data_IF_319692753124
#
_entry.id   IF_319692753124
#
_cell.length_a   1.000
_cell.length_b   1.000
_cell.length_c   1.000
_cell.angle_alpha   90.00
_cell.angle_beta   90.00
_cell.angle_gamma   90.00
#
_symmetry.space_group_name_H-M   'P 1'
#
loop_
_entity.id
_entity.type
_entity.pdbx_description
1 polymer ?
#
# COMPACT_ATOMS: atom_id res chain seq x y z
N UNK A 1 6.51 10.97 -19.51
CA UNK A 1 5.75 10.90 -17.84
C UNK A 1 6.94 10.56 -16.98
N UNK A 2 6.94 11.52 -16.14
CA UNK A 2 7.97 11.34 -14.89
C UNK A 2 7.10 10.62 -13.74
N UNK A 3 7.73 9.64 -13.38
CA UNK A 3 7.04 8.33 -12.26
C UNK A 3 8.07 8.82 -11.04
N UNK A 4 7.29 9.03 -9.78
CA UNK A 4 8.16 8.58 -8.28
C UNK A 4 8.04 7.41 -8.08
N UNK A 5 8.69 6.59 -7.78
CA UNK A 5 8.33 5.12 -7.28
C UNK A 5 8.48 4.85 -6.23
N UNK A 6 7.85 5.02 -4.95
CA UNK A 6 8.68 4.36 -3.82
C UNK A 6 8.00 2.94 -3.51
N UNK A 7 9.29 2.09 -3.12
CA UNK A 7 9.22 0.90 -3.02
C UNK A 7 9.72 0.44 -1.84
N UNK A 8 9.23 -0.90 -0.98
CA UNK A 8 10.56 -1.07 0.07
C UNK A 8 10.92 -2.69 -0.37
N UNK A 9 12.06 -2.36 -0.28
CA UNK A 9 12.67 -4.00 0.05
C UNK A 9 13.28 -4.41 1.33
N UNK A 10 12.71 -5.67 1.21
CA UNK A 10 13.46 -6.34 2.41
C UNK A 10 14.56 -7.19 2.02
N UNK A 11 15.54 -7.57 3.38
CA UNK A 11 16.69 -7.77 3.17
C UNK A 11 17.55 -9.02 1.89
N UNK A 12 18.40 -8.60 1.08
CA UNK A 12 18.58 -9.44 0.26
C UNK A 12 19.67 -10.65 1.02
N UNK A 13 19.81 -11.44 0.73
CA UNK A 13 20.68 -12.60 0.53
C UNK A 13 20.27 -13.56 2.28
N UNK A 14 19.44 -13.17 2.64
CA UNK A 14 18.12 -13.97 3.58
C UNK A 14 17.61 -14.95 3.19
N UNK A 15 17.19 -15.03 2.23
CA UNK A 15 16.55 -16.09 0.76
C UNK A 15 16.40 -15.85 -0.62
N UNK A 16 16.83 -16.73 -0.83
CA UNK A 16 16.66 -17.14 -2.71
C UNK A 16 15.46 -16.63 -3.30
N UNK A 17 14.48 -17.15 -2.50
CA UNK A 17 13.15 -16.90 -2.99
C UNK A 17 12.38 -15.33 -2.72
N UNK A 18 13.24 -14.55 -1.99
CA UNK A 18 12.74 -13.75 -1.60
C UNK A 18 13.77 -12.40 -2.93
N UNK A 19 14.62 -12.72 -2.57
CA UNK A 19 15.66 -12.29 -3.73
C UNK A 19 15.01 -12.05 -5.16
N UNK A 20 14.79 -13.58 -5.61
CA UNK A 20 14.20 -13.63 -6.86
C UNK A 20 12.79 -13.17 -7.08
N UNK A 21 12.22 -12.77 -5.88
CA UNK A 21 10.89 -11.86 -5.99
C UNK A 21 10.99 -10.48 -6.55
N UNK A 22 12.34 -10.03 -5.61
CA UNK A 22 12.30 -8.57 -6.15
C UNK A 22 12.88 -8.16 -7.11
N UNK A 23 13.87 -9.14 -7.33
CA UNK A 23 14.34 -9.06 -9.00
C UNK A 23 13.21 -9.00 -9.97
N UNK A 24 12.37 -9.96 -10.06
CA UNK A 24 10.94 -9.98 -11.08
C UNK A 24 9.92 -8.94 -10.50
N UNK A 25 9.84 -7.86 -9.69
CA UNK A 25 9.48 -6.86 -9.44
C UNK A 25 10.19 -5.71 -10.13
N UNK A 26 11.26 -5.58 -10.09
CA UNK A 26 11.93 -4.79 -11.15
C UNK A 26 12.35 -4.77 -12.54
N UNK A 27 12.42 -5.83 -12.87
CA UNK A 27 12.34 -6.89 -13.69
C UNK A 27 11.07 -6.45 -15.22
N UNK A 28 9.91 -6.44 -14.23
CA UNK A 28 8.62 -6.17 -14.71
C UNK A 28 8.32 -4.54 -14.75
N UNK A 29 8.75 -3.70 -14.20
CA UNK A 29 8.93 -2.27 -13.80
C UNK A 29 9.85 -1.73 -15.23
N UNK A 30 10.86 -2.39 -15.04
CA UNK A 30 11.80 -1.73 -16.16
C UNK A 30 11.29 -1.71 -17.63
N UNK A 31 10.23 -2.82 -18.11
CA UNK A 31 9.18 -3.02 -19.11
C UNK A 31 8.72 -1.83 -19.60
N UNK A 32 8.33 -1.18 -18.40
CA UNK A 32 7.63 0.04 -18.39
C UNK A 32 7.98 0.91 -18.99
N UNK A 33 7.31 1.86 -20.16
CA UNK A 33 7.71 2.89 -21.37
C UNK A 33 7.01 4.24 -20.23
N UNK A 34 8.32 4.46 -19.36
CA UNK A 34 7.87 5.92 -18.22
C UNK A 34 9.42 6.21 -17.50
N UNK A 35 9.94 7.07 -17.59
CA UNK A 35 11.19 7.52 -16.48
C UNK A 35 10.61 7.34 -15.21
N UNK A 36 11.04 6.65 -14.79
CA UNK A 36 10.63 6.08 -13.35
C UNK A 36 12.29 6.15 -12.59
N UNK A 37 12.04 6.96 -11.85
CA UNK A 37 13.05 6.99 -10.49
C UNK A 37 12.68 6.37 -9.70
N UNK A 38 12.92 5.07 -8.66
CA UNK A 38 12.30 4.85 -7.53
C UNK A 38 13.03 5.44 -6.04
N UNK A 39 12.51 5.79 -5.39
CA UNK A 39 12.80 6.26 -3.98
C UNK A 39 12.69 4.68 -2.87
N UNK A 40 13.76 4.69 -2.54
CA UNK A 40 14.11 3.73 -1.95
C UNK A 40 14.54 4.44 -0.49
N UNK A 41 13.64 4.06 0.95
CA UNK A 41 14.40 3.95 2.23
C UNK A 41 14.72 2.32 3.14
N UNK A 42 16.06 2.59 3.18
CA UNK A 42 15.94 2.02 3.53
C UNK A 42 17.00 2.00 5.64
N UNK A 43 16.56 1.35 6.04
CA UNK A 43 16.65 1.07 7.83
C UNK A 43 17.90 0.42 8.18
N UNK A 44 18.00 -0.38 7.66
CA UNK A 44 19.33 -1.08 7.55
C UNK A 44 19.93 -1.76 5.84
N UNK A 45 21.33 -1.76 5.45
CA UNK A 45 20.83 -1.61 4.14
C UNK A 45 20.90 -3.43 3.40
N UNK A 46 21.59 -4.14 4.08
CA UNK A 46 21.39 -5.20 3.79
C UNK A 46 21.72 -5.93 2.48
N UNK A 47 22.42 -5.26 1.57
CA UNK A 47 22.26 -5.54 0.13
C UNK A 47 22.05 -4.71 -0.28
N UNK A 48 20.71 -4.08 -0.10
CA UNK A 48 20.13 -3.32 -1.49
C UNK A 48 20.55 -2.42 -2.54
N UNK A 49 21.21 -1.86 -1.50
CA UNK A 49 22.21 -0.63 -2.44
C UNK A 49 22.97 -1.07 -3.44
N UNK A 50 23.61 -2.70 -2.98
CA UNK A 50 24.45 -3.38 -4.11
C UNK A 50 23.68 -4.02 -5.36
N UNK A 51 22.60 -4.40 -4.96
CA UNK A 51 21.72 -4.59 -5.67
C UNK A 51 20.98 -4.31 -6.65
N UNK A 52 20.13 -3.11 -6.36
CA UNK A 52 20.04 -1.52 -7.15
C UNK A 52 20.77 -1.32 -7.97
N UNK A 53 22.53 -1.21 -7.90
CA UNK A 53 23.70 -0.56 -8.55
C UNK A 53 23.84 -1.84 -9.26
N UNK A 54 23.92 -2.94 -9.44
CA UNK A 54 23.84 -3.75 -10.45
C UNK A 54 22.92 -4.02 -11.51
N UNK A 55 21.71 -4.00 -11.08
CA UNK A 55 20.26 -3.60 -11.89
C UNK A 55 20.06 -2.39 -12.61
N UNK A 56 20.91 -1.24 -12.35
CA UNK A 56 21.52 0.15 -13.23
C UNK A 56 19.89 0.71 -12.95
N UNK A 57 19.64 0.53 -12.00
CA UNK A 57 17.85 1.31 -11.34
C UNK A 57 18.66 2.88 -10.89
N UNK A 58 17.71 3.77 -11.50
CA UNK A 58 17.60 5.14 -11.44
C UNK A 58 16.76 5.22 -10.08
N UNK A 59 17.40 5.70 -9.10
CA UNK A 59 16.94 6.11 -7.87
C UNK A 59 17.67 7.19 -6.87
N UNK A 60 16.65 7.37 -6.02
CA UNK A 60 16.59 8.04 -4.65
C UNK A 60 17.02 7.78 -3.56
N UNK A 61 18.29 7.49 -2.50
CA UNK A 61 18.65 6.35 -1.49
C UNK A 61 18.29 7.30 -0.29
N UNK A 62 17.19 7.05 0.57
CA UNK A 62 17.63 7.28 1.57
C UNK A 62 18.10 6.57 3.17
N UNK A 63 18.74 6.87 3.68
CA UNK A 63 19.64 6.20 4.56
C UNK A 63 18.72 6.78 6.43
N UNK A 64 17.86 5.72 6.64
CA UNK A 64 17.53 6.22 7.85
C UNK A 64 17.68 5.15 9.05
N UNK A 65 18.55 5.56 10.05
CA UNK A 65 19.05 4.78 10.80
C UNK A 65 18.05 3.51 11.55
N UNK A 66 17.85 2.88 12.18
CA UNK A 66 17.27 2.20 12.63
C UNK A 66 16.67 2.58 14.10
N UNK A 67 17.68 2.89 14.59
CA UNK A 67 17.73 3.72 16.24
C UNK A 67 16.63 4.66 16.19
N UNK A 68 16.35 5.44 15.26
CA UNK A 68 15.41 6.46 15.10
C UNK A 68 13.62 5.04 14.74
N UNK A 69 13.95 4.42 14.56
CA UNK A 69 12.48 3.68 15.17
C UNK A 69 11.57 3.49 16.11
N UNK A 70 10.69 3.41 16.11
CA UNK A 70 9.99 3.44 17.17
C UNK A 70 10.45 1.49 17.91
N UNK A 71 10.42 1.59 19.37
CA UNK A 71 11.24 0.37 19.55
C UNK A 71 10.19 -1.11 19.34
N UNK A 72 11.26 -1.86 18.99
CA UNK A 72 10.76 -3.14 17.98
C UNK A 72 10.20 -3.20 16.73
N UNK A 73 10.40 -1.87 16.18
CA UNK A 73 9.95 -1.46 14.86
C UNK A 73 11.13 -2.15 13.77
N UNK A 74 11.14 -3.30 13.05
CA UNK A 74 11.89 -2.97 11.90
C UNK A 74 11.98 -2.28 10.76
N UNK A 75 10.66 -1.24 10.54
CA UNK A 75 10.89 -1.03 9.62
C UNK A 75 9.40 0.60 9.88
N UNK A 76 9.59 1.69 8.84
CA UNK A 76 8.20 2.56 9.25
C UNK A 76 7.66 3.00 7.79
N UNK A 77 6.25 2.51 7.54
CA UNK A 77 5.85 3.22 5.84
C UNK A 77 6.06 4.35 6.51
N UNK A 78 5.26 5.36 7.02
CA UNK A 78 4.99 6.47 7.44
C UNK A 78 6.55 6.90 7.19
N UNK A 79 7.54 6.94 7.70
CA UNK A 79 9.19 7.25 7.18
C UNK A 79 9.44 7.31 5.61
N UNK A 80 9.24 6.31 5.03
CA UNK A 80 9.20 5.97 3.97
C UNK A 80 8.60 7.04 2.78
N UNK A 81 7.22 7.29 3.53
CA UNK A 81 6.12 7.93 2.96
C UNK A 81 6.24 9.74 2.66
N UNK A 82 7.20 10.15 3.82
CA UNK A 82 7.73 11.31 4.36
C UNK A 82 8.76 11.62 3.26
N UNK A 83 9.81 10.28 3.37
CA UNK A 83 10.89 10.86 2.53
C UNK A 83 10.74 11.25 1.04
N UNK A 84 9.85 9.93 0.85
CA UNK A 84 9.51 10.52 -1.14
C UNK A 84 8.72 11.44 -1.24
N UNK A 85 7.22 11.83 -0.50
CA UNK A 85 6.51 13.06 -0.73
C UNK A 85 7.41 14.09 -0.32
N UNK A 86 8.41 14.24 0.40
CA UNK A 86 9.27 15.41 0.36
C UNK A 86 10.33 15.66 -0.94
N UNK A 87 10.91 14.23 -1.38
CA UNK A 87 11.37 14.59 -2.54
C UNK A 87 10.57 14.73 -3.90
N UNK A 88 9.01 14.24 -3.74
CA UNK A 88 8.19 14.66 -5.15
C UNK A 88 8.08 15.98 -5.02
N UNK A 89 7.19 16.67 -3.70
CA UNK A 89 7.36 17.92 -3.46
C UNK A 89 8.34 19.09 -4.35
N UNK A 90 9.72 18.17 -4.02
CA UNK A 90 10.51 19.05 -4.11
C UNK A 90 10.94 19.13 -5.75
N UNK A 91 10.84 17.90 -6.46
CA UNK A 91 11.06 17.39 -7.97
C UNK A 91 9.77 17.43 -8.65
N UNK A 92 9.87 17.70 -9.92
CA UNK A 92 8.80 17.84 -10.90
C UNK A 92 8.83 16.60 -11.36
N UNK A 93 7.61 15.54 -10.89
CA UNK A 93 7.28 14.29 -11.12
C UNK A 93 5.74 14.26 -11.86
N UNK A 94 5.51 13.58 -12.91
CA UNK A 94 3.91 13.83 -12.98
C UNK A 94 2.98 13.08 -11.71
N UNK A 95 3.93 11.82 -11.27
CA UNK A 95 3.27 11.15 -10.50
C UNK A 95 3.97 10.40 -9.28
N UNK A 96 3.49 10.24 -8.23
CA UNK A 96 4.09 9.46 -7.42
C UNK A 96 3.37 8.41 -6.68
N UNK A 97 4.64 7.00 -7.05
CA UNK A 97 3.93 5.60 -6.91
C UNK A 97 4.41 4.93 -5.58
N UNK A 98 3.49 4.42 -4.73
CA UNK A 98 4.13 3.83 -3.51
C UNK A 98 3.67 2.03 -4.01
N UNK A 99 4.12 1.46 -3.83
CA UNK A 99 4.08 -0.24 -3.92
C UNK A 99 5.24 -1.54 -3.17
N UNK A 100 4.30 -2.78 -2.61
CA UNK A 100 5.04 -3.40 -2.11
C UNK A 100 6.02 -4.07 -3.49
N UNK A 101 6.98 -4.72 -3.28
CA UNK A 101 8.24 -5.05 -3.97
C UNK A 101 8.21 -6.64 -4.27
N UNK A 102 6.54 -7.47 -3.83
CA UNK A 102 5.98 -8.57 -3.90
C UNK A 102 4.81 -8.83 -5.21
N UNK A 103 4.92 -7.76 -6.03
CA UNK A 103 3.67 -7.85 -7.11
C UNK A 103 4.22 -7.29 -8.24
N UNK A 104 3.66 -8.04 -9.37
CA UNK A 104 3.98 -7.99 -10.77
C UNK A 104 2.52 -6.90 -11.27
N UNK A 105 2.59 -6.09 -11.81
CA UNK A 105 1.71 -5.12 -12.40
C UNK A 105 1.77 -4.92 -13.79
N UNK A 106 0.54 -5.29 -14.86
CA UNK A 106 0.48 -5.10 -16.14
C UNK A 106 1.16 -3.76 -16.04
N UNK A 107 1.81 -3.57 -17.10
CA UNK A 107 2.37 -2.34 -18.43
C UNK A 107 1.04 -1.04 -18.96
N UNK A 108 -0.30 -1.27 -18.88
CA UNK A 108 -1.62 -1.09 -19.10
C UNK A 108 -1.45 0.45 -18.09
N UNK A 109 -0.91 -0.05 -16.56
CA UNK A 109 -1.24 1.09 -15.80
C UNK A 109 -0.59 2.16 -16.69
N UNK A 110 0.86 2.37 -17.06
CA UNK A 110 1.26 3.86 -17.72
C UNK A 110 0.16 4.38 -18.71
N UNK A 111 -0.51 3.62 -19.43
CA UNK A 111 -1.35 3.98 -20.54
C UNK A 111 -2.87 4.51 -19.32
N UNK A 112 -3.05 4.08 -18.68
CA UNK A 112 -4.44 4.64 -17.80
C UNK A 112 -3.46 6.04 -17.24
N UNK A 113 -2.57 5.82 -16.45
CA UNK A 113 -2.23 7.07 -16.11
C UNK A 113 -1.83 8.43 -16.72
N UNK A 114 -1.57 7.99 -18.21
CA UNK A 114 -1.56 9.37 -19.29
C UNK A 114 -2.91 9.49 -19.29
N UNK A 115 -3.79 9.15 -19.40
CA UNK A 115 -5.44 9.42 -19.46
C UNK A 115 -5.87 9.94 -18.02
N UNK A 116 -5.40 10.43 -16.80
CA UNK A 116 -5.75 10.97 -15.66
C UNK A 116 -5.41 12.56 -15.93
N UNK A 117 -6.49 13.05 -16.41
CA UNK A 117 -6.59 14.61 -17.00
C UNK A 117 -6.96 15.10 -15.49
N UNK A 118 -7.21 14.87 -14.37
CA UNK A 118 -7.62 15.29 -12.73
C UNK A 118 -6.54 15.52 -12.14
N UNK A 119 -6.55 16.85 -11.77
CA UNK A 119 -5.17 16.97 -10.21
C UNK A 119 -5.32 16.27 -8.94
N UNK A 120 -4.67 15.84 -8.09
CA UNK A 120 -5.20 15.61 -6.98
C UNK A 120 -6.01 14.38 -7.09
N UNK A 121 -5.63 13.41 -7.97
CA UNK A 121 -5.73 11.40 -8.44
C UNK A 121 -5.35 10.70 -7.35
N UNK A 122 -5.55 9.96 -6.87
CA UNK A 122 -5.55 8.15 -6.06
C UNK A 122 -5.83 7.64 -6.73
N UNK A 123 -5.38 6.65 -7.68
CA UNK A 123 -5.51 5.40 -8.34
C UNK A 123 -4.83 4.48 -7.32
N UNK A 124 -6.01 3.56 -6.65
CA UNK A 124 -5.16 2.20 -6.34
C UNK A 124 -5.58 0.87 -6.69
N UNK A 125 -4.98 -0.01 -6.26
CA UNK A 125 -5.18 -1.32 -6.40
C UNK A 125 -5.12 -2.28 -5.27
N UNK A 126 -6.35 -3.50 -5.16
CA UNK A 126 -5.54 -5.08 -4.35
C UNK A 126 -4.94 -5.90 -5.46
N UNK A 127 -4.61 -6.66 -4.91
CA UNK A 127 -4.32 -7.84 -6.58
C UNK A 127 -5.19 -8.67 -6.27
N UNK A 128 -5.56 -8.50 -7.44
CA UNK A 128 -6.30 -9.97 -7.89
C UNK A 128 -6.14 -11.25 -8.41
N UNK A 129 -4.47 -11.43 -8.37
CA UNK A 129 -4.37 -12.79 -8.45
C UNK A 129 -3.09 -13.26 -7.70
N UNK A 130 -2.77 -14.34 -6.63
CA UNK A 130 -2.12 -14.71 -6.43
C UNK A 130 -1.12 -15.94 -6.70
N UNK A 131 -0.27 -15.80 -6.82
CA UNK A 131 1.01 -17.10 -7.37
C UNK A 131 1.42 -17.21 -6.32
N UNK A 132 1.64 -18.91 -5.55
CA UNK A 132 1.94 -19.02 -4.82
C UNK A 132 2.67 -20.70 -5.09
N UNK A 133 4.30 -21.01 -4.86
CA UNK A 133 4.67 -21.93 -5.26
C UNK A 133 5.23 -21.87 -6.66
N UNK A 134 4.96 -20.77 -7.17
CA UNK A 134 5.35 -20.58 -8.82
C UNK A 134 3.90 -20.88 -9.97
N UNK A 135 2.63 -21.47 -8.92
CA UNK A 135 1.30 -21.44 -9.80
C UNK A 135 0.68 -20.07 -9.34
N UNK A 136 0.00 -20.08 -10.67
CA UNK A 136 -0.94 -18.65 -10.79
C UNK A 136 -2.22 -19.30 -9.85
N UNK A 137 -2.66 -18.72 -8.30
CA UNK A 137 -3.85 -19.00 -8.04
C UNK A 137 -4.90 -17.81 -8.11
N UNK A 138 -6.01 -18.11 -9.44
CA UNK A 138 -6.91 -17.26 -8.84
C UNK A 138 -7.76 -16.70 -7.95
N UNK A 139 -7.26 -16.17 -6.79
CA UNK A 139 -7.91 -15.56 -5.23
C UNK A 139 -9.33 -15.19 -5.95
N UNK A 140 -10.55 -15.68 -5.35
CA UNK A 140 -12.22 -15.02 -5.35
C UNK A 140 -11.78 -13.96 -4.41
N UNK A 141 -10.69 -14.10 -4.24
CA UNK A 141 -11.11 -12.87 -2.91
C UNK A 141 -9.79 -12.21 -3.13
N UNK A 142 -10.28 -10.88 -3.13
CA UNK A 142 -8.66 -9.65 -3.26
C UNK A 142 -7.93 -9.90 -2.35
N UNK A 143 -6.70 -9.74 -2.25
CA UNK A 143 -5.97 -9.78 -1.26
C UNK A 143 -6.11 -8.29 -0.30
N UNK A 144 -6.06 -8.95 1.16
CA UNK A 144 -6.65 -7.55 2.45
C UNK A 144 -5.35 -6.63 2.61
N UNK A 145 -4.78 -6.37 1.59
CA UNK A 145 -3.46 -5.35 1.60
C UNK A 145 -3.91 -4.45 0.13
N UNK A 146 -4.24 -3.39 0.18
CA UNK A 146 -3.68 -2.26 -0.92
C UNK A 146 -2.20 -2.33 -0.74
N UNK A 147 -1.64 -3.36 -2.81
CA UNK A 147 -0.47 -3.23 -2.31
C UNK A 147 0.22 -2.35 -3.70
N UNK A 148 -0.76 -1.34 -4.08
CA UNK A 148 -0.41 -0.17 -5.18
C UNK A 148 -1.03 0.61 -4.72
N UNK A 149 -0.51 1.67 -5.01
CA UNK A 149 -1.07 3.07 -4.83
C UNK A 149 -0.55 4.37 -5.94
N UNK A 150 -1.33 4.90 -6.56
CA UNK A 150 -0.64 5.91 -7.52
C UNK A 150 -1.48 7.06 -7.20
N UNK A 151 -0.73 8.15 -7.26
CA UNK A 151 -1.08 9.94 -6.40
C UNK A 151 -0.88 10.52 -8.09
N UNK A 152 -0.98 11.52 -8.22
CA UNK A 152 -1.33 12.71 -8.90
C UNK A 152 -1.58 13.94 -8.30
N UNK A 153 -0.44 14.62 -7.51
CA UNK A 153 -1.08 15.63 -6.62
C UNK A 153 -0.19 16.85 -7.49
N UNK A 154 -1.35 17.54 -6.52
CA UNK A 154 -0.39 19.71 -6.66
C UNK A 154 0.37 19.33 -5.71
N UNK A 155 1.06 20.51 -5.81
CA UNK A 155 2.18 20.79 -4.39
C UNK A 155 1.62 20.88 -3.34
N UNK A 156 0.51 21.39 -3.65
CA UNK A 156 -0.20 21.86 -2.14
C UNK A 156 -1.20 20.65 -1.34
N UNK A 157 -2.02 19.83 -2.32
CA UNK A 157 -2.12 18.35 -1.55
C UNK A 157 -0.92 17.39 -1.49
N UNK A 158 -0.07 17.07 -1.97
CA UNK A 158 1.48 16.72 -1.48
C UNK A 158 1.56 17.33 -0.16
N UNK A 159 2.01 18.63 -0.05
CA UNK A 159 1.94 19.21 1.38
C UNK A 159 0.59 18.60 2.58
N UNK A 160 -0.42 18.92 1.80
CA UNK A 160 -1.33 18.69 3.28
C UNK A 160 -1.69 16.77 3.72
N UNK A 161 -1.40 15.77 2.50
CA UNK A 161 -1.18 14.82 2.66
C UNK A 161 0.67 14.48 4.05
N UNK A 162 1.57 14.77 3.29
CA UNK A 162 2.52 14.80 4.25
C UNK A 162 2.16 15.51 5.93
N UNK A 163 1.44 16.04 5.97
CA UNK A 163 0.87 16.74 7.25
C UNK A 163 -0.01 15.82 7.98
N UNK A 164 -0.14 15.53 7.54
CA UNK A 164 -1.46 13.80 7.84
C UNK A 164 -0.74 12.99 8.25
N UNK A 165 0.22 12.58 7.31
CA UNK A 165 1.81 11.36 7.58
C UNK A 165 2.39 11.53 8.80
N UNK A 166 2.51 13.53 9.16
CA UNK A 166 2.90 13.55 10.31
C UNK A 166 1.97 13.29 11.50
N UNK A 167 1.26 13.44 11.69
CA UNK A 167 0.03 13.10 12.74
C UNK A 167 0.07 11.73 12.84
N UNK A 168 0.28 11.03 11.78
CA UNK A 168 0.10 9.69 11.80
C UNK A 168 1.14 8.97 12.60
N UNK A 169 1.17 8.07 13.79
CA UNK A 169 2.33 7.59 14.55
C UNK A 169 2.63 6.07 14.28
N UNK A 170 3.64 5.86 13.55
CA UNK A 170 4.52 5.20 12.82
C UNK A 170 4.28 3.74 13.02
N UNK A 171 3.50 3.50 13.15
CA UNK A 171 3.57 1.71 13.52
C UNK A 171 2.87 1.08 12.28
N UNK A 172 3.65 0.26 11.79
CA UNK A 172 3.40 -0.49 10.25
C UNK A 172 2.41 -1.53 9.97
N UNK A 173 1.84 -1.86 11.11
CA UNK A 173 0.83 -2.73 10.96
C UNK A 173 -0.87 -2.20 10.98
N UNK A 174 -1.63 -2.75 11.19
CA UNK A 174 -3.01 -2.71 11.45
C UNK A 174 -3.98 -1.56 10.09
N UNK A 175 -4.46 -0.84 10.28
CA UNK A 175 -5.25 0.08 9.43
C UNK A 175 -4.95 1.04 8.73
N UNK A 176 -3.48 0.63 7.81
CA UNK A 176 -2.57 1.69 7.44
C UNK A 176 -2.94 2.18 6.08
N UNK A 177 -3.78 1.29 5.30
CA UNK A 177 -4.15 1.04 4.20
C UNK A 177 -5.27 1.92 3.72
N UNK A 178 -6.18 1.69 4.92
CA UNK A 178 -7.61 2.62 5.12
C UNK A 178 -6.91 4.15 5.12
N UNK A 179 -6.28 4.08 6.08
CA UNK A 179 -5.77 5.54 6.78
C UNK A 179 -5.28 6.14 5.43
N UNK A 180 -4.61 5.27 4.35
CA UNK A 180 -4.28 6.30 3.38
C UNK A 180 -5.59 6.92 2.16
N UNK A 181 -6.57 5.69 2.13
CA UNK A 181 -7.79 5.97 1.23
C UNK A 181 -8.20 7.02 1.94
N UNK A 182 -8.74 6.78 3.21
CA UNK A 182 -9.51 7.96 4.41
C UNK A 182 -8.59 9.13 4.30
N UNK A 183 -7.58 9.27 4.39
CA UNK A 183 -7.06 11.13 3.85
C UNK A 183 -6.79 11.35 2.52
N UNK A 184 -6.70 10.14 1.15
CA UNK A 184 -7.67 10.61 0.12
C UNK A 184 -8.60 11.39 0.29
N UNK A 185 -9.85 10.82 0.80
CA UNK A 185 -10.83 10.98 0.66
C UNK A 185 -11.24 12.50 1.85
N UNK A 186 -10.57 12.60 2.92
CA UNK A 186 -10.44 13.96 3.69
C UNK A 186 -9.70 15.07 2.93
N UNK A 187 -9.17 15.24 2.26
CA UNK A 187 -8.17 15.94 1.07
C UNK A 187 -8.91 16.28 -0.27
N UNK A 188 -10.34 15.37 0.33
CA UNK A 188 -10.99 15.46 -1.71
C UNK A 188 -10.30 15.48 -2.82
N UNK A 189 -9.93 14.26 -2.60
CA UNK A 189 -8.69 13.56 -3.80
C UNK A 189 -10.08 13.16 -4.55
N UNK A 190 -9.68 12.70 -5.84
CA UNK A 190 -10.64 11.77 -6.83
C UNK A 190 -9.56 10.47 -6.75
N UNK A 191 -10.92 9.36 -5.90
CA UNK A 191 -10.59 8.27 -5.88
C UNK A 191 -10.62 7.10 -6.51
N UNK A 192 -9.99 6.46 -7.01
CA UNK A 192 -10.35 5.57 -8.19
C UNK A 192 -9.74 3.78 -7.86
N UNK A 193 -10.89 3.36 -7.70
CA UNK A 193 -10.48 2.07 -7.78
C UNK A 193 -10.16 1.01 -9.27
N UNK A 194 -8.65 0.74 -9.53
CA UNK A 194 -8.64 0.45 -10.53
C UNK A 194 -8.53 -1.16 -10.41
N UNK A 195 -9.00 -2.01 -9.66
CA UNK A 195 -8.75 -3.49 -9.75
C UNK A 195 -9.33 -3.90 -10.90
N UNK A 196 -10.37 -3.66 -11.64
CA UNK A 196 -10.85 -4.31 -13.01
C UNK A 196 -10.13 -4.04 -13.99
N UNK A 197 -9.29 -2.79 -14.14
CA UNK A 197 -8.76 -1.86 -15.16
C UNK A 197 -7.61 -2.79 -15.28
N UNK A 198 -6.38 -2.81 -14.63
CA UNK A 198 -5.68 -3.87 -14.45
C UNK A 198 -5.09 -5.24 -13.18
N UNK A 199 -4.29 -5.61 -14.29
CA UNK A 199 -4.02 -6.77 -13.25
C UNK A 199 -2.74 -6.91 -12.70
N UNK A 200 -2.66 -7.23 -11.41
CA UNK A 200 -1.98 -7.09 -10.21
C UNK A 200 -1.76 -8.69 -9.71
N UNK A 201 -0.48 -9.33 -10.11
CA UNK A 201 -0.58 -10.44 -9.48
C UNK A 201 0.70 -10.10 -8.35
N UNK A 202 0.64 -10.31 -7.32
CA UNK A 202 1.13 -10.89 -6.00
C UNK A 202 1.65 -12.21 -5.50
N UNK A 203 2.96 -12.21 -5.50
CA UNK A 203 3.86 -13.26 -5.23
C UNK A 203 4.03 -13.47 -3.77
N UNK A 204 3.46 -14.94 -3.51
CA UNK A 204 3.48 -15.03 -2.08
C UNK A 204 4.89 -15.33 -1.12
N UNK A 205 5.25 -14.66 0.06
CA UNK A 205 6.18 -14.24 0.22
C UNK A 205 6.69 -15.40 1.65
N UNK A 206 7.35 -16.06 1.48
CA UNK A 206 7.66 -17.38 2.90
C UNK A 206 8.07 -16.07 3.94
N UNK A 207 7.77 -15.16 4.22
CA UNK A 207 8.94 -14.32 5.14
C UNK A 207 8.70 -14.56 6.49
N UNK A 208 9.33 -15.77 7.37
CA UNK A 208 9.23 -15.95 8.22
C UNK A 208 10.11 -15.62 9.48
N UNK A 209 11.39 -15.01 9.04
CA UNK A 209 12.62 -13.97 9.49
C UNK A 209 12.39 -12.76 9.53
N UNK A 210 10.85 -12.21 9.05
CA UNK A 210 10.64 -10.88 9.42
C UNK A 210 8.99 -10.68 9.77
N UNK A 211 8.53 -12.28 11.01
CA UNK A 211 7.67 -11.78 11.26
C UNK A 211 7.61 -10.87 12.98
N UNK A 212 7.32 -9.82 12.93
CA UNK A 212 7.33 -9.35 13.87
C UNK A 212 6.64 -10.31 14.88
N UNK A 213 6.49 -10.08 16.40
CA UNK A 213 6.15 -11.17 17.01
C UNK A 213 4.38 -10.76 16.86
N UNK A 214 3.59 -12.18 17.52
CA UNK A 214 2.03 -11.62 17.67
C UNK A 214 1.63 -10.55 18.31
N UNK A 215 2.54 -10.37 19.69
CA UNK A 215 2.27 -9.94 20.45
C UNK A 215 2.54 -8.44 19.92
N UNK A 216 3.60 -8.02 19.65
CA UNK A 216 3.78 -6.85 18.51
C UNK A 216 2.81 -6.24 17.75
N UNK A 217 2.38 -7.31 16.79
CA UNK A 217 1.00 -6.73 15.83
C UNK A 217 -0.21 -6.62 16.40
N UNK A 218 -0.57 -7.35 17.17
CA UNK A 218 -1.39 -6.57 17.67
C UNK A 218 -1.67 -5.70 18.85
N UNK A 219 -0.28 -5.28 19.66
CA UNK A 219 -0.39 -3.45 19.99
C UNK A 219 0.08 -2.63 18.77
N UNK A 220 0.79 -2.97 17.74
CA UNK A 220 0.54 -1.86 16.99
C UNK A 220 -0.93 -1.59 16.21
N UNK A 221 -1.41 -2.47 15.85
CA UNK A 221 -2.84 -2.98 15.29
C UNK A 221 -3.87 -1.90 16.45
N UNK A 222 -3.78 -2.06 17.35
CA UNK A 222 -4.44 -1.54 18.70
C UNK A 222 -4.23 0.00 18.40
N UNK A 223 -3.32 0.21 18.50
CA UNK A 223 -2.48 1.76 18.60
C UNK A 223 -2.78 2.57 17.39
N UNK A 224 -2.58 2.06 16.45
CA UNK A 224 -2.77 2.63 15.22
C UNK A 224 -4.66 2.74 14.90
N UNK A 225 -5.40 1.50 15.26
CA UNK A 225 -7.08 2.10 15.33
C UNK A 225 -7.40 2.49 15.53
N UNK A 226 -6.79 3.08 17.43
CA UNK A 226 -7.09 3.79 18.25
C UNK A 226 -7.18 5.56 17.46
N UNK A 227 -5.23 5.62 16.93
CA UNK A 227 -5.36 6.63 16.30
C UNK A 227 -6.15 6.95 14.93
N UNK A 228 -6.52 6.12 14.20
CA UNK A 228 -7.24 6.49 13.46
C UNK A 228 -8.91 6.50 13.28
N UNK A 229 -8.82 5.83 14.81
CA UNK A 229 -10.68 6.52 14.97
C UNK A 229 -10.98 7.62 14.98
N UNK A 230 -9.43 8.73 15.88
CA UNK A 230 -9.51 9.98 16.16
C UNK A 230 -9.36 10.25 14.64
N UNK A 231 -9.01 10.31 13.98
CA UNK A 231 -8.51 10.88 12.22
C UNK A 231 -9.92 10.81 11.73
N UNK A 232 -10.33 9.36 11.50
CA UNK A 232 -12.08 9.86 11.16
C UNK A 232 -12.49 10.76 11.94
N UNK A 233 -13.10 10.40 13.35
CA UNK A 233 -13.74 11.48 14.19
C UNK A 233 -13.27 13.22 13.60
N UNK A 234 -12.25 13.64 13.22
CA UNK A 234 -11.96 15.28 13.35
C UNK A 234 -11.82 15.45 12.04
N UNK A 235 -11.80 14.54 10.72
CA UNK A 235 -12.52 14.62 9.44
C UNK A 235 -14.12 14.57 9.40
N UNK A 236 -14.91 13.92 10.28
CA UNK A 236 -15.87 13.76 9.82
C UNK A 236 -16.19 12.75 8.95
N UNK A 237 -15.38 11.46 9.10
CA UNK A 237 -15.45 10.55 8.25
C UNK A 237 -16.07 9.38 8.73
N UNK A 238 -16.47 8.21 8.20
CA UNK A 238 -16.78 7.07 8.67
C UNK A 238 -16.10 6.36 9.89
N UNK A 239 -16.82 5.88 10.76
CA UNK A 239 -15.98 5.14 11.90
C UNK A 239 -16.10 3.83 11.04
N UNK A 240 -16.89 3.50 9.82
CA UNK A 240 -16.57 2.04 9.11
C UNK A 240 -15.70 1.68 8.39
N UNK A 241 -14.39 3.11 8.28
CA UNK A 241 -13.37 2.64 7.65
C UNK A 241 -12.14 2.27 8.77
N UNK A 242 -12.40 2.23 10.13
CA UNK A 242 -11.77 1.53 11.68
C UNK A 242 -12.27 0.50 11.56
N UNK A 243 -13.91 -0.29 11.52
CA UNK A 243 -13.95 -0.98 12.29
C UNK A 243 -14.31 -2.58 10.85
N UNK A 244 -14.16 -2.03 9.80
CA UNK A 244 -14.85 -3.15 8.69
C UNK A 244 -13.51 -2.82 7.33
N UNK A 245 -12.26 -2.42 7.81
CA UNK A 245 -11.39 -2.08 6.65
C UNK A 245 -11.28 -2.09 5.58
N UNK A 246 -11.32 -3.54 5.25
CA UNK A 246 -11.38 -4.38 3.68
C UNK A 246 -12.63 -4.07 3.29
N UNK A 247 -13.89 -4.62 4.82
CA UNK A 247 -15.08 -4.63 3.77
C UNK A 247 -16.27 -3.62 3.58
N UNK A 248 -15.44 -2.29 4.35
CA UNK A 248 -16.18 -1.26 3.88
C UNK A 248 -15.51 -0.69 3.21
N UNK A 249 -14.27 -0.58 1.78
CA UNK A 249 -13.07 -0.26 1.28
C UNK A 249 -13.97 -0.95 0.06
N UNK A 250 -14.26 -2.37 0.17
CA UNK A 250 -14.92 -2.99 -1.08
C UNK A 250 -16.16 -2.57 -1.11
N UNK A 251 -17.16 -1.77 -0.20
CA UNK A 251 -18.85 -1.53 -0.77
C UNK A 251 -18.42 -0.37 -1.13
N UNK A 252 -17.88 0.64 -0.88
CA UNK A 252 -17.49 2.15 -0.86
C UNK A 252 -16.92 1.86 -2.32
N UNK A 253 -16.06 1.30 -2.73
CA UNK A 253 -15.31 1.27 -3.96
C UNK A 253 -15.69 0.73 -5.07
N UNK A 254 -16.13 -0.91 -4.85
CA UNK A 254 -17.00 -1.45 -5.97
C UNK A 254 -18.78 -1.03 -6.00
N UNK A 255 -19.21 -0.02 -6.53
CA UNK A 255 -20.56 -0.07 -6.96
C UNK A 255 -20.79 -1.13 -7.79
N UNK A 256 -22.40 -1.20 -7.67
CA UNK A 256 -22.98 -1.94 -7.99
C UNK A 256 -23.42 -2.34 -9.50
N UNK A 257 -22.58 -1.48 -10.41
CA UNK A 257 -22.55 -1.55 -11.81
C UNK A 257 -21.72 -2.74 -12.46
N UNK A 258 -20.57 -2.53 -11.17
CA UNK A 258 -18.83 -3.05 -11.00
C UNK A 258 -19.17 -4.65 -10.45
N UNK A 259 -20.40 -4.99 -10.16
CA UNK A 259 -20.70 -6.60 -10.00
C UNK A 259 -20.39 -7.62 -10.76
N UNK A 260 -19.86 -8.56 -10.42
CA UNK A 260 -19.97 -9.86 -11.37
C UNK A 260 -20.34 -10.75 -10.73
N UNK A 261 -20.76 -12.01 -11.52
CA UNK A 261 -20.99 -13.42 -9.98
C UNK A 261 -19.96 -13.46 -9.14
N UNK A 262 -18.42 -13.28 -9.80
CA UNK A 262 -17.77 -13.68 -8.46
C UNK A 262 -17.25 -12.44 -7.35
N UNK A 263 -17.94 -10.79 -7.51
CA UNK A 263 -18.09 -10.26 -6.58
C UNK A 263 -19.51 -10.85 -6.11
N UNK A 264 -20.56 -10.48 -6.86
CA UNK A 264 -21.73 -10.76 -6.19
C UNK A 264 -21.90 -11.90 -4.82
N UNK A 265 -21.22 -13.31 -5.31
CA UNK A 265 -20.92 -13.98 -4.46
C UNK A 265 -20.23 -13.81 -3.04
N UNK A 266 -19.04 -13.16 -3.49
CA UNK A 266 -18.27 -12.61 -2.13
C UNK A 266 -19.05 -11.40 -1.54
N UNK A 267 -19.52 -10.36 -2.45
CA UNK A 267 -20.24 -10.02 -1.28
C UNK A 267 -21.69 -10.76 -0.70
N UNK A 268 -22.08 -11.40 -1.04
CA UNK A 268 -23.27 -12.54 -0.32
C UNK A 268 -22.72 -13.07 0.91
N UNK A 269 -21.33 -13.59 0.53
CA UNK A 269 -20.42 -14.28 2.07
C UNK A 269 -20.33 -13.27 2.99
N UNK A 270 -19.94 -12.21 2.20
CA UNK A 270 -19.51 -10.89 3.57
C UNK A 270 -21.26 -10.35 3.97
N UNK A 271 -22.26 -10.46 3.73
CA UNK A 271 -23.57 -10.22 4.37
C UNK A 271 -24.01 -10.66 5.36
N UNK A 272 -23.36 -11.93 5.44
CA UNK A 272 -23.35 -13.27 5.93
C UNK A 272 -22.76 -13.24 7.15
N UNK A 273 -21.13 -12.63 7.08
CA UNK A 273 -20.25 -12.81 8.13
C UNK A 273 -20.17 -11.73 8.24
N UNK A 274 -20.31 -10.74 7.96
CA UNK A 274 -20.40 -9.13 8.51
C UNK A 274 -20.72 -9.27 9.91
N UNK A 275 -22.12 -9.15 10.39
CA UNK A 275 -22.62 -9.27 11.55
C UNK A 275 -22.29 -10.83 12.66
N UNK A 276 -21.49 -11.34 12.21
CA UNK A 276 -20.76 -12.37 13.19
C UNK A 276 -19.75 -12.25 12.95
N UNK A 277 -18.62 -10.88 12.64
CA UNK A 277 -17.65 -10.53 12.92
C UNK A 277 -17.45 -9.12 13.37
N UNK A 278 -18.62 -8.15 13.31
CA UNK A 278 -18.87 -7.48 14.16
C UNK A 278 -19.61 -7.42 15.24
N UNK A 279 -20.08 -8.90 16.12
CA UNK A 279 -20.52 -9.28 17.32
C UNK A 279 -19.26 -9.59 17.41
N UNK A 280 -18.73 -10.58 17.13
CA UNK A 280 -17.37 -10.82 17.53
C UNK A 280 -16.20 -9.87 17.90
N UNK A 281 -16.16 -8.52 16.82
CA UNK A 281 -15.17 -7.35 17.75
C UNK A 281 -16.22 -6.30 18.45
N UNK A 282 -17.21 -6.23 18.50
CA UNK A 282 -18.00 -5.70 19.84
C UNK A 282 -17.74 -6.99 20.78
N UNK A 283 -18.26 -7.96 20.99
CA UNK A 283 -17.61 -8.75 22.51
C UNK A 283 -16.36 -8.64 22.60
N UNK A 284 -15.52 -8.35 21.55
CA UNK A 284 -13.74 -8.06 22.30
C UNK A 284 -13.21 -6.85 22.49
N UNK A 285 -14.35 -5.59 22.49
CA UNK A 285 -13.88 -4.38 22.63
C UNK A 285 -14.88 -4.05 24.23
N UNK A 286 -16.14 -4.58 24.46
CA UNK A 286 -16.47 -5.14 25.97
C UNK A 286 -15.76 -5.96 26.73
N UNK A 287 -15.21 -7.03 26.40
CA UNK A 287 -14.28 -7.94 27.15
C UNK A 287 -13.04 -7.91 27.04
#
# INVERSE_FOLDING_TARGET
MKILWQVSFRPLNKSKFNDKVQSRFLDNVKKFNADITFSITQFDDYGVKNFLKKKKIKKKFFNHPKKLLPKNSKYSNSIMLKNSLNYYIKKNFDYFIFSNADILISKKIINILKLVETKDYMGFIYPNTLIKNGEVISSFTPHYGIDFIAFKLTKKKAKLFLKLLNDYKQYNWGVIDNFYIAAGEALGMNLQNLYKKIKVKKIENKFKDFSESRAWQIESWKKNNNFFKKFLKKNNLSILYAVGSYYYLLFKIFRIRDMNLKLFIIYARFYFLLPIQLLKKILKTIF
#
